data_IF_323027991276
#
_entry.id   IF_323027991276
#
_cell.length_a   1.000
_cell.length_b   1.000
_cell.length_c   1.000
_cell.angle_alpha   90.00
_cell.angle_beta   90.00
_cell.angle_gamma   90.00
#
_symmetry.space_group_name_H-M   'P 1'
#
loop_
_entity.id
_entity.type
_entity.pdbx_description
1 polymer ?
#
# COMPACT_ATOMS: atom_id res chain seq x y z
N UNK A 1 -10.90 -64.78 8.81
CA UNK A 1 -10.24 -63.98 8.06
C UNK A 1 -11.99 -63.48 7.62
N UNK A 2 -11.95 -62.34 7.83
CA UNK A 2 -12.96 -61.10 7.57
C UNK A 2 -13.23 -61.30 6.30
N UNK A 3 -13.52 -61.96 5.38
CA UNK A 3 -13.92 -61.67 4.12
C UNK A 3 -15.07 -60.17 3.80
N UNK A 4 -14.09 -59.36 3.26
CA UNK A 4 -14.98 -57.63 3.03
C UNK A 4 -15.57 -58.23 2.02
N UNK A 5 -16.66 -58.29 2.26
CA UNK A 5 -17.54 -58.12 1.21
C UNK A 5 -17.91 -57.24 0.41
N UNK A 6 -17.85 -57.12 -0.58
CA UNK A 6 -18.07 -55.98 -1.62
C UNK A 6 -19.09 -55.78 -2.17
N UNK A 7 -19.68 -54.74 -1.43
CA UNK A 7 -21.09 -54.15 -1.62
C UNK A 7 -21.59 -53.84 -2.95
N UNK A 8 -22.68 -54.16 -3.29
CA UNK A 8 -23.08 -54.60 -5.10
C UNK A 8 -22.64 -53.26 -5.67
N UNK A 9 -22.23 -53.37 -7.12
CA UNK A 9 -21.48 -52.36 -7.49
C UNK A 9 -22.04 -51.11 -7.89
N UNK A 10 -23.82 -51.20 -7.77
CA UNK A 10 -25.23 -50.34 -7.61
C UNK A 10 -24.64 -49.54 -6.10
N UNK A 11 -24.41 -49.91 -5.37
CA UNK A 11 -24.19 -49.74 -3.78
C UNK A 11 -23.29 -48.61 -3.47
N UNK A 12 -22.31 -49.10 -4.54
CA UNK A 12 -20.52 -48.18 -4.45
C UNK A 12 -20.75 -46.94 -5.35
N UNK A 13 -21.97 -47.46 -6.54
CA UNK A 13 -22.06 -45.77 -6.96
C UNK A 13 -22.97 -44.95 -6.30
N UNK A 14 -24.06 -45.77 -5.66
CA UNK A 14 -24.67 -44.84 -4.74
C UNK A 14 -23.86 -44.14 -3.76
N UNK A 15 -23.01 -45.06 -3.31
CA UNK A 15 -22.20 -44.01 -2.21
C UNK A 15 -21.44 -43.05 -2.82
N UNK A 16 -20.48 -43.35 -3.96
CA UNK A 16 -19.80 -42.35 -5.18
C UNK A 16 -20.93 -41.71 -5.00
N UNK A 17 -21.87 -41.32 -5.54
CA UNK A 17 -22.74 -40.02 -5.87
C UNK A 17 -23.36 -39.17 -4.49
N UNK A 18 -23.30 -39.97 -3.70
CA UNK A 18 -23.20 -38.74 -2.13
C UNK A 18 -22.26 -38.34 -1.64
N UNK A 19 -21.16 -39.11 -1.87
CA UNK A 19 -19.75 -38.28 -1.66
C UNK A 19 -19.58 -37.57 -2.33
N UNK A 20 -19.65 -37.11 -4.02
CA UNK A 20 -19.45 -36.81 -4.73
C UNK A 20 -20.20 -35.04 -4.61
N UNK A 21 -21.85 -35.60 -4.18
CA UNK A 21 -22.63 -34.54 -3.98
C UNK A 21 -21.53 -33.37 -2.54
N UNK A 22 -21.47 -33.77 -1.28
CA UNK A 22 -21.07 -33.72 -0.55
C UNK A 22 -19.82 -32.78 -0.48
N UNK A 23 -19.13 -33.45 -1.47
CA UNK A 23 -17.76 -32.72 -1.72
C UNK A 23 -17.97 -31.58 -2.76
N UNK A 24 -18.57 -31.84 -3.68
CA UNK A 24 -19.43 -30.42 -4.91
C UNK A 24 -19.48 -29.69 -3.95
N UNK A 25 -20.20 -29.72 -2.61
CA UNK A 25 -21.18 -28.49 -1.97
C UNK A 25 -19.46 -27.82 -1.16
N UNK A 26 -18.68 -28.09 -0.91
CA UNK A 26 -17.50 -27.01 -0.42
C UNK A 26 -16.96 -26.45 -1.13
N UNK A 27 -17.04 -26.63 -2.51
CA UNK A 27 -16.35 -25.91 -3.08
C UNK A 27 -17.89 -24.87 -3.98
N UNK A 28 -19.08 -24.91 -3.92
CA UNK A 28 -19.67 -24.49 -4.16
C UNK A 28 -20.09 -23.49 -2.72
N UNK A 29 -19.97 -23.96 -1.27
CA UNK A 29 -19.87 -23.06 -0.27
C UNK A 29 -18.52 -21.95 -0.62
N UNK A 30 -17.47 -22.27 -0.84
CA UNK A 30 -16.13 -21.25 -0.77
C UNK A 30 -16.43 -20.33 -2.02
N UNK A 31 -17.24 -20.90 -3.17
CA UNK A 31 -17.52 -19.38 -4.10
C UNK A 31 -18.95 -18.52 -3.32
N UNK A 32 -19.87 -18.82 -2.57
CA UNK A 32 -20.82 -18.47 -2.38
C UNK A 32 -20.44 -17.68 -1.24
N UNK A 33 -19.17 -18.19 -0.10
CA UNK A 33 -19.05 -16.90 0.57
C UNK A 33 -17.81 -15.81 0.06
N UNK A 34 -17.35 -16.12 -0.76
CA UNK A 34 -16.64 -15.01 -1.37
C UNK A 34 -17.58 -14.22 -2.36
N UNK A 35 -18.66 -14.47 -2.95
CA UNK A 35 -20.02 -13.54 -3.62
C UNK A 35 -20.26 -12.97 -2.31
N UNK A 36 -20.96 -13.21 -0.97
CA UNK A 36 -20.75 -12.68 -0.12
C UNK A 36 -20.37 -11.65 0.32
N UNK A 37 -19.07 -12.05 0.43
CA UNK A 37 -17.99 -11.21 1.03
C UNK A 37 -18.06 -9.65 0.44
N UNK A 38 -18.18 -10.07 -1.26
CA UNK A 38 -17.85 -9.06 -2.46
C UNK A 38 -19.16 -8.40 -2.46
N UNK A 39 -20.54 -8.73 -2.23
CA UNK A 39 -21.55 -8.33 -1.89
C UNK A 39 -21.64 -7.38 -0.90
N UNK A 40 -21.19 -7.78 0.24
CA UNK A 40 -21.38 -7.08 1.98
C UNK A 40 -20.00 -5.92 1.81
N UNK A 41 -19.28 -5.95 0.77
CA UNK A 41 -18.51 -4.89 0.57
C UNK A 41 -18.68 -3.64 -0.42
N UNK A 42 -19.51 -4.17 -1.21
CA UNK A 42 -20.63 -2.96 -2.49
C UNK A 42 -21.38 -2.67 -1.86
N UNK A 43 -22.36 -3.14 -0.84
CA UNK A 43 -23.61 -2.42 -0.11
C UNK A 43 -23.18 -1.98 0.81
N UNK A 44 -22.00 -2.07 2.01
CA UNK A 44 -21.60 -1.11 3.32
C UNK A 44 -20.63 -0.26 2.68
N UNK A 45 -20.24 -0.12 1.78
CA UNK A 45 -19.00 0.92 1.38
C UNK A 45 -17.88 0.60 2.41
N UNK A 46 -17.69 -0.83 2.90
CA UNK A 46 -16.78 -0.96 4.16
C UNK A 46 -15.81 -1.27 3.71
N UNK A 47 -14.62 -1.00 4.18
CA UNK A 47 -13.01 -1.70 3.96
C UNK A 47 -13.04 -3.22 4.61
N UNK A 48 -12.19 -3.78 4.21
CA UNK A 48 -12.32 -5.35 4.89
C UNK A 48 -11.37 -5.43 6.06
N UNK A 49 -10.75 -4.22 6.45
CA UNK A 49 -10.84 -4.38 8.26
C UNK A 49 -11.90 -3.79 9.19
N UNK A 50 -12.98 -3.60 8.70
CA UNK A 50 -13.94 -3.58 9.45
C UNK A 50 -15.03 -4.97 9.08
N UNK A 51 -14.47 -5.71 8.01
CA UNK A 51 -15.48 -7.07 8.08
C UNK A 51 -14.85 -8.00 8.85
N UNK A 52 -13.15 -7.87 9.40
CA UNK A 52 -12.50 -8.66 9.91
C UNK A 52 -12.91 -9.34 11.47
N UNK A 53 -13.29 -8.16 11.95
CA UNK A 53 -13.88 -8.14 13.43
C UNK A 53 -15.07 -8.49 13.67
N UNK A 54 -15.93 -9.01 12.49
CA UNK A 54 -17.56 -9.52 12.63
C UNK A 54 -17.61 -10.93 11.89
N UNK A 55 -16.47 -11.07 11.28
CA UNK A 55 -15.98 -12.56 10.41
C UNK A 55 -15.46 -13.21 11.29
N UNK A 56 -15.31 -14.94 11.07
CA UNK A 56 -14.76 -15.89 11.36
C UNK A 56 -13.28 -15.95 10.85
N UNK A 57 -13.17 -15.40 9.61
CA UNK A 57 -11.14 -15.23 9.18
C UNK A 57 -11.00 -14.01 8.53
N UNK A 58 -9.86 -14.03 8.63
CA UNK A 58 -8.96 -12.49 8.23
C UNK A 58 -9.31 -12.02 7.38
N UNK A 59 -9.02 -10.92 6.65
CA UNK A 59 -9.01 -10.42 5.26
C UNK A 59 -8.53 -10.58 4.48
N UNK A 60 -7.13 -11.28 4.80
CA UNK A 60 -6.17 -11.81 3.35
C UNK A 60 -7.07 -13.24 3.21
N UNK A 61 -8.17 -13.90 3.82
CA UNK A 61 -9.10 -15.13 3.56
C UNK A 61 -10.16 -14.76 2.55
N UNK A 62 -10.33 -13.63 2.87
CA UNK A 62 -11.26 -13.13 2.59
C UNK A 62 -11.45 -12.32 0.86
N UNK A 63 -10.16 -12.06 0.71
CA UNK A 63 -9.75 -11.51 -0.26
C UNK A 63 -9.48 -12.66 -1.33
N UNK A 64 -9.09 -14.16 -0.64
CA UNK A 64 -8.72 -15.37 -1.33
C UNK A 64 -9.83 -15.51 -1.69
N UNK A 65 -11.06 -15.28 -0.94
CA UNK A 65 -12.88 -16.29 -1.00
C UNK A 65 -13.24 -15.08 -2.47
N UNK A 66 -12.98 -13.87 -2.45
CA UNK A 66 -13.27 -13.32 -3.57
C UNK A 66 -12.78 -13.53 -4.91
N UNK A 67 -11.41 -13.45 -4.59
CA UNK A 67 -10.80 -13.94 -6.17
C UNK A 67 -10.92 -15.29 -6.49
N UNK A 68 -11.78 -16.26 -5.67
CA UNK A 68 -12.08 -17.59 -6.47
C UNK A 68 -13.32 -17.41 -6.66
N UNK A 69 -14.26 -16.43 -5.99
CA UNK A 69 -15.66 -16.24 -6.38
C UNK A 69 -15.65 -15.14 -8.05
N UNK A 70 -14.63 -14.62 -8.15
CA UNK A 70 -14.29 -13.87 -9.57
C UNK A 70 -13.83 -14.57 -10.51
N UNK A 71 -13.18 -15.94 -10.27
CA UNK A 71 -12.71 -16.13 -11.45
C UNK A 71 -13.64 -17.48 -12.28
N UNK A 72 -13.60 -17.14 -13.78
CA UNK A 72 -14.85 -17.63 -14.19
C UNK A 72 -14.93 -18.89 -15.00
N UNK A 73 -13.95 -19.39 -14.38
CA UNK A 73 -13.70 -21.12 -14.83
C UNK A 73 -13.78 -21.85 -13.51
N UNK A 74 -13.46 -21.32 -12.39
CA UNK A 74 -14.16 -21.42 -10.95
C UNK A 74 -15.69 -21.30 -10.31
N UNK A 75 -15.74 -20.22 -10.83
CA UNK A 75 -17.19 -20.01 -10.52
C UNK A 75 -18.44 -21.14 -11.66
N UNK A 76 -18.03 -21.71 -12.37
CA UNK A 76 -18.62 -22.28 -13.31
C UNK A 76 -19.21 -23.65 -12.82
N UNK A 77 -20.37 -24.31 -12.62
CA UNK A 77 -21.02 -25.20 -11.88
C UNK A 77 -20.54 -26.24 -12.41
N UNK A 78 -20.01 -26.17 -13.99
CA UNK A 78 -19.64 -27.61 -14.46
C UNK A 78 -18.43 -27.99 -14.59
N UNK A 79 -17.45 -27.61 -14.10
CA UNK A 79 -16.41 -27.99 -13.36
C UNK A 79 -16.14 -27.72 -12.13
N UNK A 80 -17.34 -27.85 -11.10
CA UNK A 80 -17.13 -28.02 -9.88
C UNK A 80 -16.74 -29.37 -9.51
N UNK A 81 -17.16 -30.54 -9.85
CA UNK A 81 -17.06 -31.56 -9.65
C UNK A 81 -15.38 -32.40 -10.09
N UNK A 82 -14.41 -31.41 -10.59
CA UNK A 82 -13.39 -31.43 -11.00
C UNK A 82 -12.26 -30.82 -10.08
N UNK A 83 -12.60 -29.87 -9.60
CA UNK A 83 -12.03 -28.86 -8.97
C UNK A 83 -11.50 -29.66 -7.43
N UNK A 84 -10.32 -29.35 -6.95
CA UNK A 84 -9.82 -29.27 -5.35
C UNK A 84 -11.06 -28.65 -4.33
N UNK A 85 -11.17 -29.07 -3.37
CA UNK A 85 -12.04 -28.42 -2.19
C UNK A 85 -11.06 -27.76 -1.28
N UNK A 86 -9.91 -27.69 -1.25
CA UNK A 86 -8.91 -27.01 -0.46
C UNK A 86 -9.02 -25.42 -0.95
N UNK A 87 -9.57 -24.57 -0.29
CA UNK A 87 -9.50 -23.34 -0.67
C UNK A 87 -8.80 -22.85 -1.33
N UNK A 88 -7.40 -22.88 -0.31
CA UNK A 88 -6.13 -22.23 -0.47
C UNK A 88 -5.99 -22.79 -2.32
N UNK A 89 -5.98 -24.34 -2.62
CA UNK A 89 -5.70 -24.83 -3.86
C UNK A 89 -6.30 -24.19 -5.02
N UNK A 90 -7.17 -23.61 -4.73
CA UNK A 90 -8.79 -23.28 -5.17
C UNK A 90 -7.72 -21.61 -5.71
N UNK A 91 -7.38 -20.92 -4.40
CA UNK A 91 -6.97 -19.63 -4.55
C UNK A 91 -5.77 -19.77 -6.02
N UNK A 92 -4.46 -20.74 -5.65
CA UNK A 92 -3.99 -20.48 -6.51
C UNK A 92 -3.95 -21.29 -7.82
N UNK A 93 -5.02 -22.10 -7.87
CA UNK A 93 -5.89 -22.07 -9.56
C UNK A 93 -6.40 -20.94 -10.08
N UNK A 94 -6.49 -19.85 -9.09
CA UNK A 94 -7.48 -18.60 -9.62
C UNK A 94 -6.70 -17.64 -10.26
N UNK A 95 -5.47 -17.42 -9.81
CA UNK A 95 -4.15 -17.25 -10.51
C UNK A 95 -3.64 -17.97 -12.17
N UNK A 96 -4.20 -18.74 -12.11
CA UNK A 96 -3.70 -19.63 -14.10
C UNK A 96 -4.11 -19.04 -14.92
N UNK A 97 -3.71 -19.04 -15.53
CA UNK A 97 -4.42 -18.50 -16.95
C UNK A 97 -5.89 -19.42 -17.58
N UNK A 98 -7.02 -18.97 -17.68
CA UNK A 98 -8.54 -19.23 -18.27
C UNK A 98 -8.12 -20.23 -19.05
N UNK A 99 -7.32 -20.11 -20.18
CA UNK A 99 -7.79 -21.22 -21.53
C UNK A 99 -6.86 -22.21 -20.60
N UNK A 100 -5.33 -21.91 -20.07
CA UNK A 100 -4.89 -23.36 -19.52
C UNK A 100 -5.69 -24.09 -18.33
N UNK A 101 -6.60 -23.36 -17.54
CA UNK A 101 -7.15 -23.63 -16.59
C UNK A 101 -8.02 -24.72 -17.03
N UNK A 102 -8.78 -24.08 -17.87
CA UNK A 102 -9.69 -24.71 -19.09
C UNK A 102 -9.45 -26.41 -19.53
N UNK A 103 -8.36 -26.42 -20.21
CA UNK A 103 -7.69 -27.22 -21.10
C UNK A 103 -7.09 -28.45 -19.96
N UNK A 104 -6.28 -28.10 -19.15
CA UNK A 104 -6.12 -29.36 -17.93
C UNK A 104 -7.00 -29.64 -16.87
N UNK A 105 -8.32 -28.98 -16.79
CA UNK A 105 -9.76 -29.44 -16.39
C UNK A 105 -10.00 -30.18 -16.85
N UNK A 106 -10.48 -30.29 -18.27
CA UNK A 106 -10.96 -30.86 -19.44
C UNK A 106 -9.60 -32.15 -19.76
N UNK A 107 -8.57 -31.89 -19.77
CA UNK A 107 -7.85 -33.26 -20.12
C UNK A 107 -7.62 -33.89 -18.72
N UNK A 108 -7.87 -33.53 -17.39
CA UNK A 108 -8.11 -34.42 -16.65
C UNK A 108 -7.03 -34.38 -15.69
N UNK A 109 -5.93 -33.16 -15.93
CA UNK A 109 -5.13 -32.67 -15.19
C UNK A 109 -4.98 -32.29 -13.92
N UNK A 110 -6.03 -31.79 -14.02
CA UNK A 110 -6.89 -31.18 -12.95
C UNK A 110 -8.01 -32.03 -12.18
N UNK A 111 -7.49 -32.17 -11.16
CA UNK A 111 -8.74 -33.44 -10.37
C UNK A 111 -9.38 -33.00 -9.21
N UNK A 112 -10.12 -33.59 -8.17
CA UNK A 112 -10.02 -33.16 -6.98
C UNK A 112 -9.08 -33.79 -6.02
N UNK A 113 -8.15 -34.50 -6.23
CA UNK A 113 -7.44 -34.82 -5.39
C UNK A 113 -6.26 -33.79 -5.71
N UNK A 114 -6.33 -32.51 -6.63
CA UNK A 114 -4.82 -32.16 -6.94
C UNK A 114 -4.34 -31.04 -5.85
N UNK A 115 -3.29 -31.15 -5.53
CA UNK A 115 -2.78 -30.59 -4.18
C UNK A 115 -2.22 -29.25 -4.35
N UNK A 116 -2.37 -28.82 -3.55
CA UNK A 116 -1.42 -27.02 -2.91
C UNK A 116 0.13 -27.17 -3.34
N UNK A 117 1.01 -27.93 -3.60
CA UNK A 117 1.66 -28.25 -4.35
C UNK A 117 2.33 -28.29 -5.68
N UNK A 118 1.11 -28.89 -6.49
CA UNK A 118 0.79 -28.64 -7.70
C UNK A 118 0.53 -27.55 -8.06
N UNK A 119 -0.50 -27.04 -7.27
CA UNK A 119 -1.01 -25.86 -7.86
C UNK A 119 -0.36 -24.40 -7.83
N UNK A 120 0.86 -24.61 -7.08
CA UNK A 120 1.78 -23.59 -6.89
C UNK A 120 2.92 -23.69 -7.63
N UNK A 121 3.33 -24.70 -7.79
CA UNK A 121 4.36 -24.99 -9.46
C UNK A 121 3.32 -24.76 -10.45
N UNK A 122 2.33 -25.38 -10.56
CA UNK A 122 1.40 -24.46 -12.22
C UNK A 122 1.58 -23.03 -12.28
N UNK A 123 1.53 -22.43 -10.96
CA UNK A 123 1.62 -20.76 -10.92
C UNK A 123 2.50 -20.19 -11.37
N UNK A 124 3.40 -21.24 -10.93
CA UNK A 124 5.00 -20.47 -10.99
C UNK A 124 5.60 -21.29 -12.35
N UNK A 125 5.38 -21.97 -12.96
CA UNK A 125 5.62 -22.30 -14.74
C UNK A 125 5.02 -21.36 -15.79
N UNK A 126 4.02 -20.51 -15.07
CA UNK A 126 3.42 -20.03 -15.99
C UNK A 126 4.58 -19.09 -16.26
N UNK A 127 4.89 -18.52 -18.00
CA UNK A 127 5.79 -17.64 -18.36
C UNK A 127 5.75 -16.65 -17.39
N UNK A 128 6.56 -15.68 -17.09
CA UNK A 128 6.97 -14.35 -15.86
C UNK A 128 6.75 -13.69 -16.73
N UNK A 129 5.31 -13.47 -16.58
CA UNK A 129 4.70 -12.13 -17.24
C UNK A 129 6.05 -10.80 -16.79
N UNK A 130 6.56 -10.18 -17.86
CA UNK A 130 6.92 -9.25 -16.89
C UNK A 130 6.29 -8.01 -16.32
N UNK A 131 6.18 -7.60 -15.97
CA UNK A 131 5.39 -6.60 -14.65
C UNK A 131 4.98 -5.61 -15.49
N UNK A 132 3.95 -5.91 -16.29
CA UNK A 132 3.05 -4.78 -16.49
C UNK A 132 1.85 -5.06 -15.59
N UNK A 133 1.76 -4.36 -14.77
CA UNK A 133 0.66 -4.68 -13.53
C UNK A 133 -0.68 -5.20 -14.39
N UNK A 134 -1.22 -6.50 -14.49
CA UNK A 134 -2.31 -6.87 -15.00
C UNK A 134 -3.47 -6.80 -13.93
N UNK A 135 -4.31 -5.47 -13.93
CA UNK A 135 -5.45 -5.54 -13.27
C UNK A 135 -6.14 -6.55 -13.29
N UNK A 136 -6.65 -7.42 -12.40
CA UNK A 136 -8.24 -8.00 -12.51
C UNK A 136 -9.00 -7.44 -14.07
N UNK A 137 -8.67 -8.01 -14.95
CA UNK A 137 -9.55 -7.78 -15.85
C UNK A 137 -11.07 -8.49 -15.51
N UNK A 138 -12.04 -7.52 -15.06
CA UNK A 138 -13.16 -7.23 -15.16
C UNK A 138 -13.74 -7.87 -16.72
N UNK A 139 -15.05 -8.56 -16.87
CA UNK A 139 -14.52 -9.24 -18.31
C UNK A 139 -14.72 -8.18 -19.17
N UNK A 140 -14.19 -8.20 -20.13
CA UNK A 140 -13.47 -7.20 -20.73
C UNK A 140 -14.74 -6.44 -21.22
N UNK A 141 -15.09 -5.32 -20.45
CA UNK A 141 -16.12 -4.67 -21.27
C UNK A 141 -15.31 -4.51 -22.64
N UNK A 142 -16.44 -4.15 -23.83
CA UNK A 142 -16.36 -4.34 -25.22
C UNK A 142 -15.09 -2.71 -25.55
N UNK A 143 -14.13 -3.29 -26.35
CA UNK A 143 -12.80 -2.31 -26.22
C UNK A 143 -13.74 -0.93 -26.55
N UNK A 144 -14.20 -0.10 -25.24
CA UNK A 144 -14.96 0.87 -25.82
C UNK A 144 -13.77 1.78 -26.03
N UNK A 145 -14.27 2.51 -27.68
CA UNK A 145 -13.58 3.29 -28.44
C UNK A 145 -13.70 4.55 -27.37
N UNK A 146 -12.47 4.59 -27.21
CA UNK A 146 -12.59 6.28 -26.46
C UNK A 146 -12.40 7.47 -27.76
N UNK A 147 -13.27 8.12 -27.76
CA UNK A 147 -12.66 9.51 -29.06
C UNK A 147 -12.18 10.48 -27.75
N UNK A 148 -11.14 11.28 -28.56
CA UNK A 148 -10.34 12.09 -28.19
C UNK A 148 -11.53 13.59 -28.50
N UNK A 149 -12.40 14.39 -27.34
CA UNK A 149 -12.95 15.50 -27.39
C UNK A 149 -11.93 16.94 -27.41
N UNK A 150 -10.82 16.85 -27.23
CA UNK A 150 -10.06 17.82 -27.50
C UNK A 150 -9.55 18.03 -25.75
N UNK A 151 -8.66 19.10 -25.84
CA UNK A 151 -8.62 19.60 -24.47
C UNK A 151 -9.13 20.39 -23.68
N UNK A 152 -9.24 20.52 -22.38
CA UNK A 152 -10.07 21.39 -21.88
C UNK A 152 -8.84 22.43 -20.75
N UNK A 153 -8.98 23.81 -20.81
CA UNK A 153 -8.33 24.68 -20.28
C UNK A 153 -9.61 25.77 -19.22
N UNK A 154 -9.04 25.42 -18.03
CA UNK A 154 -9.98 26.07 -16.92
C UNK A 154 -9.17 26.92 -16.04
N UNK A 155 -9.68 28.17 -15.83
CA UNK A 155 -9.01 28.62 -14.29
C UNK A 155 -8.70 27.98 -13.67
N UNK A 156 -8.28 28.68 -12.15
CA UNK A 156 -7.59 28.10 -11.28
C UNK A 156 -8.77 27.62 -10.07
N UNK A 157 -9.57 26.79 -9.91
CA UNK A 157 -11.16 26.48 -9.23
C UNK A 157 -10.95 26.98 -7.99
N UNK A 158 -11.68 27.90 -7.45
CA UNK A 158 -11.97 28.23 -6.44
C UNK A 158 -12.44 27.55 -5.03
N UNK A 159 -12.74 26.40 -5.83
CA UNK A 159 -13.35 25.17 -4.79
C UNK A 159 -12.59 23.72 -5.68
N UNK A 160 -12.02 23.28 -5.49
CA UNK A 160 -10.59 22.08 -5.57
C UNK A 160 -11.87 20.79 -5.64
N UNK A 161 -12.33 20.72 -4.11
CA UNK A 161 -13.18 19.49 -3.90
C UNK A 161 -14.36 19.22 -4.73
N UNK A 162 -15.24 20.52 -5.11
CA UNK A 162 -16.29 20.48 -5.53
C UNK A 162 -16.02 20.36 -7.30
N UNK A 163 -15.09 21.12 -7.71
CA UNK A 163 -14.59 20.62 -8.71
C UNK A 163 -14.16 19.38 -9.01
N UNK A 164 -13.13 18.44 -8.67
CA UNK A 164 -12.98 17.08 -8.27
C UNK A 164 -14.28 16.33 -8.50
N UNK A 165 -15.56 16.72 -7.46
CA UNK A 165 -16.78 15.88 -7.50
C UNK A 165 -17.46 16.19 -9.27
N UNK A 166 -17.61 17.54 -9.63
CA UNK A 166 -18.44 17.86 -10.91
C UNK A 166 -17.49 16.80 -11.88
N UNK A 167 -15.99 17.06 -12.10
CA UNK A 167 -15.73 16.55 -12.97
C UNK A 167 -15.55 14.45 -13.43
N UNK A 168 -16.05 14.57 -12.18
CA UNK A 168 -15.90 13.00 -11.50
C UNK A 168 -17.85 12.60 -12.06
N UNK A 169 -18.47 13.50 -12.25
CA UNK A 169 -19.77 13.32 -12.48
C UNK A 169 -19.90 13.08 -13.98
N UNK A 170 -19.21 14.37 -14.31
CA UNK A 170 -19.25 14.38 -16.23
C UNK A 170 -18.71 12.94 -16.39
N UNK A 171 -17.20 12.94 -16.23
CA UNK A 171 -16.56 11.51 -16.37
C UNK A 171 -17.34 10.38 -16.41
N UNK A 172 -18.48 9.95 -15.48
CA UNK A 172 -19.02 9.12 -15.06
C UNK A 172 -20.44 8.42 -16.46
N UNK A 173 -21.11 10.31 -16.27
CA UNK A 173 -21.87 10.46 -17.17
C UNK A 173 -21.46 9.82 -19.02
N UNK A 174 -20.36 9.97 -18.82
CA UNK A 174 -20.38 10.04 -20.30
C UNK A 174 -19.05 8.69 -20.87
N UNK A 175 -19.47 8.31 -19.81
CA UNK A 175 -17.40 7.02 -19.60
C UNK A 175 -16.29 7.72 -19.88
N UNK A 176 -16.29 8.61 -19.32
CA UNK A 176 -14.99 9.37 -19.84
C UNK A 176 -13.89 9.02 -18.94
N UNK A 177 -12.33 9.23 -19.23
CA UNK A 177 -11.48 9.00 -18.23
C UNK A 177 -10.73 10.21 -18.30
N UNK A 178 -10.08 10.62 -16.97
CA UNK A 178 -8.75 11.64 -17.33
C UNK A 178 -7.64 11.08 -17.01
N UNK A 179 -6.39 11.59 -17.57
CA UNK A 179 -4.75 11.88 -17.67
C UNK A 179 -4.63 13.12 -17.14
N UNK A 180 -4.01 12.69 -15.79
CA UNK A 180 -3.17 13.79 -14.94
C UNK A 180 -1.83 14.32 -16.03
N UNK A 181 -1.47 15.14 -16.48
CA UNK A 181 -0.53 15.91 -17.09
C UNK A 181 0.63 16.31 -15.51
N UNK A 182 1.38 16.25 -15.91
CA UNK A 182 2.82 16.65 -14.70
C UNK A 182 3.80 18.19 -15.50
N UNK A 183 3.16 18.89 -16.80
CA UNK A 183 3.78 19.98 -17.23
C UNK A 183 3.56 21.43 -15.93
N UNK A 184 4.18 22.46 -16.14
CA UNK A 184 4.14 23.66 -15.41
C UNK A 184 2.99 24.35 -15.42
N UNK A 185 1.93 24.01 -16.58
CA UNK A 185 0.67 24.32 -16.36
C UNK A 185 -0.06 24.26 -15.67
N UNK A 186 -0.24 22.68 -15.98
CA UNK A 186 -0.99 21.41 -14.81
C UNK A 186 -1.55 21.51 -13.70
N UNK A 187 -3.03 21.69 -13.81
CA UNK A 187 -3.66 21.58 -12.36
C UNK A 187 -3.05 20.98 -11.36
N UNK A 188 -2.35 19.89 -11.35
CA UNK A 188 -1.37 19.11 -10.58
C UNK A 188 -0.14 19.80 -10.39
N UNK A 189 0.35 20.48 -11.15
CA UNK A 189 1.47 21.34 -10.75
C UNK A 189 0.94 22.48 -9.92
N UNK A 190 -0.30 23.07 -10.30
CA UNK A 190 -0.76 24.41 -9.70
C UNK A 190 -0.74 24.07 -7.93
N UNK A 191 -1.68 23.01 -7.91
CA UNK A 191 -2.16 22.82 -6.66
C UNK A 191 -0.57 22.52 -5.66
N UNK A 192 0.25 21.34 -6.68
CA UNK A 192 1.74 21.32 -5.67
C UNK A 192 1.94 22.75 -5.18
N UNK A 193 2.08 23.43 -6.01
CA UNK A 193 2.50 25.19 -5.27
C UNK A 193 1.68 25.49 -4.25
N UNK A 194 0.52 25.47 -4.63
CA UNK A 194 -0.05 25.74 -3.49
C UNK A 194 -0.28 24.97 -1.73
N UNK A 195 -0.14 23.68 -1.99
CA UNK A 195 0.39 23.13 -0.95
C UNK A 195 1.70 23.10 -0.39
N UNK A 196 2.93 23.41 -0.93
CA UNK A 196 4.11 23.76 -0.78
C UNK A 196 3.95 25.16 0.11
N UNK A 197 3.10 26.11 -0.71
CA UNK A 197 2.86 27.63 -0.22
C UNK A 197 2.55 27.63 1.22
N UNK A 198 1.16 26.68 1.70
CA UNK A 198 0.69 26.32 2.60
C UNK A 198 1.66 25.50 3.71
N UNK A 199 2.37 24.61 3.35
CA UNK A 199 3.63 23.82 4.26
C UNK A 199 4.52 25.09 4.87
N UNK A 200 5.06 25.91 3.72
CA UNK A 200 6.01 26.60 4.02
C UNK A 200 5.34 28.16 5.01
N UNK A 201 4.29 28.15 4.96
CA UNK A 201 3.68 29.19 6.41
C UNK A 201 3.27 28.67 7.24
N UNK A 202 2.63 27.54 7.39
CA UNK A 202 2.82 26.54 8.66
C UNK A 202 4.20 26.61 9.02
N UNK A 203 4.68 26.01 8.48
CA UNK A 203 6.09 25.71 9.17
C UNK A 203 6.76 27.13 9.85
N UNK A 204 6.64 28.42 9.08
CA UNK A 204 7.10 29.43 9.34
C UNK A 204 5.94 29.77 11.00
N UNK A 205 5.00 29.89 10.82
CA UNK A 205 3.90 30.13 12.29
C UNK A 205 4.45 29.23 13.28
N UNK A 206 4.74 28.06 13.28
CA UNK A 206 5.21 27.14 14.31
C UNK A 206 6.62 27.60 15.15
N UNK A 207 7.66 27.44 13.68
CA UNK A 207 9.13 28.54 13.89
C UNK A 207 8.46 29.68 14.98
N UNK A 208 7.84 30.17 15.10
CA UNK A 208 8.08 31.54 15.79
C UNK A 208 8.19 31.02 17.42
N UNK A 209 7.77 30.11 17.71
CA UNK A 209 7.23 29.15 18.93
C UNK A 209 8.72 28.31 19.38
N UNK A 210 9.21 27.99 18.24
CA UNK A 210 10.86 27.32 18.74
C UNK A 210 11.57 28.74 19.26
N UNK A 211 12.67 28.19 20.58
CA UNK A 211 13.53 28.57 21.51
C UNK A 211 14.65 28.28 20.68
N UNK A 212 15.58 29.26 19.93
CA UNK A 212 16.64 29.08 19.52
C UNK A 212 17.40 28.29 18.89
N UNK A 213 16.56 27.75 17.66
CA UNK A 213 16.94 26.64 16.10
C UNK A 213 16.24 27.54 15.00
N UNK A 214 17.04 27.77 14.05
CA UNK A 214 16.20 28.43 12.68
C UNK A 214 15.56 26.97 11.77
N UNK A 215 14.91 27.03 11.25
CA UNK A 215 14.49 25.77 9.89
C UNK A 215 15.40 25.17 9.08
N UNK A 216 16.01 25.86 8.69
CA UNK A 216 17.04 25.53 7.87
C UNK A 216 18.32 24.42 8.82
N UNK A 217 18.35 24.75 10.06
CA UNK A 217 19.54 24.33 11.13
C UNK A 217 18.76 22.86 11.46
N UNK A 218 17.32 23.00 11.09
CA UNK A 218 16.54 21.83 11.41
C UNK A 218 16.44 20.64 10.58
N UNK A 219 16.27 21.20 9.02
CA UNK A 219 16.46 20.52 7.51
C UNK A 219 17.76 20.12 7.93
N UNK A 220 19.14 20.62 7.91
CA UNK A 220 20.56 20.21 7.98
C UNK A 220 20.77 19.52 8.93
N UNK A 221 20.28 18.97 9.86
CA UNK A 221 20.05 17.82 11.21
C UNK A 221 19.41 16.96 10.23
N UNK A 222 18.27 16.20 9.87
CA UNK A 222 17.32 16.26 9.29
C UNK A 222 18.01 15.06 8.31
N UNK A 223 18.73 15.84 7.50
CA UNK A 223 19.34 15.33 5.93
C UNK A 223 20.76 14.71 6.36
N UNK A 224 21.62 14.80 7.94
CA UNK A 224 22.61 14.40 8.25
C UNK A 224 21.87 13.16 9.55
N UNK A 225 20.51 13.10 9.49
CA UNK A 225 20.44 11.55 10.46
C UNK A 225 20.03 10.82 9.31
N UNK A 226 19.01 11.62 8.72
CA UNK A 226 18.61 10.42 6.69
C UNK A 226 20.00 9.67 6.48
N UNK A 227 21.40 10.35 6.10
CA UNK A 227 22.93 10.21 5.95
C UNK A 227 23.13 8.73 6.76
N UNK A 228 23.15 9.28 8.14
CA UNK A 228 23.37 8.22 8.96
C UNK A 228 22.50 7.16 9.25
N UNK A 229 21.15 6.85 8.56
CA UNK A 229 20.48 5.80 8.84
C UNK A 229 20.64 4.77 8.09
N UNK A 230 21.57 4.86 6.38
CA UNK A 230 21.91 4.28 5.32
C UNK A 230 22.92 3.28 5.66
N UNK A 231 22.75 2.21 5.20
CA UNK A 231 23.77 0.84 5.38
C UNK A 231 24.74 1.36 4.36
N UNK A 232 25.15 1.72 3.41
CA UNK A 232 25.96 1.80 2.58
C UNK A 232 26.93 3.23 3.54
N UNK A 233 26.38 3.93 4.05
CA UNK A 233 27.07 4.85 4.38
C UNK A 233 27.70 4.51 6.43
N UNK A 234 27.37 3.21 6.86
CA UNK A 234 27.88 3.09 8.23
C UNK A 234 29.48 2.71 8.41
N UNK A 235 30.19 3.13 6.96
CA UNK A 235 31.30 2.56 6.95
C UNK A 235 32.03 3.88 7.85
N UNK A 236 31.95 4.70 7.46
CA UNK A 236 32.76 6.04 8.29
C UNK A 236 32.44 5.67 10.11
N UNK A 237 33.25 5.51 10.83
CA UNK A 237 33.44 5.34 12.07
C UNK A 237 34.29 6.19 13.22
N UNK A 238 33.90 6.65 13.94
CA UNK A 238 34.97 7.34 14.75
C UNK A 238 35.22 6.98 16.23
N UNK A 239 36.36 6.97 16.63
CA UNK A 239 36.39 6.42 18.44
C UNK A 239 35.77 7.11 19.20
N UNK A 240 35.40 6.98 19.95
CA UNK A 240 34.26 7.77 21.10
C UNK A 240 34.80 7.18 22.33
N UNK A 241 34.96 8.12 23.22
CA UNK A 241 34.77 7.75 25.09
C UNK A 241 33.77 8.28 25.17
N UNK A 242 32.62 7.78 25.89
CA UNK A 242 31.66 7.12 26.62
C UNK A 242 31.97 6.48 27.83
N UNK A 243 31.33 7.23 29.13
CA UNK A 243 31.48 6.43 30.20
C UNK A 243 32.86 5.68 30.71
N UNK A 244 34.06 6.51 30.20
CA UNK A 244 35.50 6.29 30.25
C UNK A 244 36.16 5.06 29.60
N UNK A 245 34.88 4.60 28.54
CA UNK A 245 34.57 3.15 27.54
C UNK A 245 35.20 3.97 26.33
N UNK A 246 35.59 3.17 25.16
CA UNK A 246 36.08 3.06 24.16
C UNK A 246 35.72 2.97 23.70
N UNK A 247 34.17 3.62 22.82
CA UNK A 247 33.36 2.67 21.56
C UNK A 247 33.46 3.60 19.84
N UNK A 248 33.48 2.29 19.05
CA UNK A 248 33.40 2.70 17.86
C UNK A 248 32.01 2.71 17.15
N UNK A 249 31.67 4.27 16.39
CA UNK A 249 30.40 4.26 16.24
C UNK A 249 30.23 4.95 14.94
N UNK A 250 29.36 4.80 14.06
CA UNK A 250 29.10 5.98 12.47
C UNK A 250 28.94 7.37 12.89
N UNK A 251 29.31 7.95 12.30
CA UNK A 251 29.70 9.37 12.15
C UNK A 251 29.68 9.72 10.69
N UNK A 252 29.17 11.36 11.17
CA UNK A 252 29.57 12.36 9.42
C UNK A 252 30.41 12.01 8.71
N UNK A 253 30.93 11.98 7.55
CA UNK A 253 32.62 11.89 6.71
C UNK A 253 32.73 13.73 7.00
N UNK A 254 34.03 13.87 7.22
CA UNK A 254 34.51 14.91 7.08
C UNK A 254 34.26 16.14 5.90
N UNK A 255 33.92 15.09 4.89
CA UNK A 255 33.37 16.04 3.77
C UNK A 255 31.83 16.56 3.36
N UNK A 256 31.20 16.06 4.52
CA UNK A 256 29.89 16.39 4.96
C UNK A 256 29.49 17.57 4.61
N UNK A 257 28.88 17.54 3.42
CA UNK A 257 28.25 19.47 3.20
C UNK A 257 27.89 20.46 4.19
N UNK A 258 27.41 19.76 5.38
CA UNK A 258 27.35 20.54 6.34
C UNK A 258 27.99 20.40 7.60
N UNK A 259 29.07 19.80 7.32
CA UNK A 259 29.40 19.44 8.85
C UNK A 259 29.82 20.49 9.78
N UNK A 260 30.67 21.63 9.54
CA UNK A 260 30.82 22.50 10.04
C UNK A 260 30.04 23.46 10.68
N UNK A 261 28.52 23.86 10.24
CA UNK A 261 27.59 24.01 10.89
C UNK A 261 27.06 23.30 11.82
N UNK A 262 26.77 21.95 11.66
CA UNK A 262 26.34 20.90 12.60
C UNK A 262 27.53 20.73 14.07
N UNK A 263 28.24 20.77 13.27
CA UNK A 263 29.73 21.19 14.96
C UNK A 263 29.26 22.01 15.79
N UNK A 264 29.14 23.38 15.23
CA UNK A 264 29.16 25.17 15.74
C UNK A 264 27.43 24.68 16.50
N UNK A 265 26.77 24.32 15.84
CA UNK A 265 25.38 23.65 16.28
C UNK A 265 25.01 22.92 17.23
N UNK A 266 25.73 21.56 17.64
CA UNK A 266 25.66 20.51 18.72
C UNK A 266 26.72 21.12 19.34
N UNK A 267 28.16 21.76 19.41
CA UNK A 267 28.89 21.67 20.23
C UNK A 267 29.85 20.57 20.39
N UNK A 268 29.60 19.37 19.57
CA UNK A 268 30.64 18.53 19.52
C UNK A 268 31.66 18.25 18.18
N UNK A 269 32.80 17.71 18.42
CA UNK A 269 33.32 17.36 17.32
C UNK A 269 33.09 16.08 16.14
N UNK A 270 32.95 15.24 16.44
CA UNK A 270 32.38 14.08 16.17
C UNK A 270 30.75 13.59 16.26
N UNK A 271 30.41 13.79 15.25
CA UNK A 271 28.37 13.99 15.04
C UNK A 271 28.02 12.32 14.27
N UNK A 272 27.72 11.84 15.95
CA UNK A 272 27.15 9.99 15.91
C UNK A 272 25.32 10.74 15.61
N UNK A 273 24.68 9.45 14.86
CA UNK A 273 23.56 8.79 15.34
C UNK A 273 23.02 9.14 16.63
N UNK A 274 23.94 9.21 17.89
CA UNK A 274 23.72 8.97 19.01
C UNK A 274 23.50 10.16 19.69
N UNK A 275 24.83 11.00 19.13
CA UNK A 275 24.56 12.62 19.88
C UNK A 275 23.87 13.38 19.37
N UNK A 276 23.16 13.13 17.53
CA UNK A 276 22.59 13.88 17.16
C UNK A 276 21.12 13.52 17.77
N UNK A 277 20.54 12.46 17.78
CA UNK A 277 19.48 11.64 18.41
C UNK A 277 19.26 13.17 19.84
N UNK A 278 19.92 12.78 20.67
CA UNK A 278 20.16 13.04 22.08
C UNK A 278 19.92 14.59 21.94
N UNK A 279 21.03 15.59 20.73
CA UNK A 279 20.44 17.23 21.19
C UNK A 279 19.20 17.19 20.77
N UNK A 280 18.75 16.64 19.31
CA UNK A 280 17.55 16.78 18.96
C UNK A 280 16.00 16.50 20.17
N UNK A 281 16.39 15.65 20.53
CA UNK A 281 15.49 15.37 21.69
C UNK A 281 15.50 16.46 22.77
N UNK A 282 16.30 16.77 23.77
CA UNK A 282 16.76 17.50 24.42
C UNK A 282 16.60 19.32 23.72
N UNK A 283 16.40 19.82 22.44
CA UNK A 283 16.07 20.66 22.09
C UNK A 283 14.56 20.67 21.17
N UNK A 284 13.86 19.60 21.60
CA UNK A 284 12.89 19.44 20.80
C UNK A 284 12.83 19.21 19.36
N UNK A 285 13.89 19.19 18.37
CA UNK A 285 13.96 19.62 17.41
C UNK A 285 13.64 18.04 16.61
N UNK A 286 12.76 18.29 15.77
CA UNK A 286 12.06 17.28 15.16
C UNK A 286 12.95 16.38 14.12
N UNK A 287 13.28 15.17 14.41
CA UNK A 287 13.94 14.39 13.31
C UNK A 287 13.50 13.38 13.42
N UNK A 288 14.13 11.70 12.08
CA UNK A 288 13.87 10.94 11.99
C UNK A 288 14.57 9.92 13.23
N UNK A 289 14.81 10.70 14.15
CA UNK A 289 15.52 9.66 15.26
C UNK A 289 14.48 10.27 16.75
N UNK A 290 13.82 11.38 16.46
CA UNK A 290 13.42 11.50 18.09
C UNK A 290 12.24 10.70 17.67
N UNK A 291 11.49 10.44 18.84
CA UNK A 291 10.33 9.64 19.20
C UNK A 291 8.97 10.28 18.75
N UNK A 292 8.03 10.17 18.54
CA UNK A 292 7.02 10.81 17.84
C UNK A 292 6.06 10.98 18.60
N UNK A 293 6.21 10.84 20.22
CA UNK A 293 5.71 10.90 21.33
C UNK A 293 6.35 12.54 22.26
N UNK A 294 7.32 12.49 21.62
CA UNK A 294 8.15 14.05 22.18
C UNK A 294 7.84 15.46 21.49
N UNK A 295 7.59 15.26 20.17
CA UNK A 295 7.54 16.31 19.29
C UNK A 295 5.99 17.05 19.12
N UNK A 296 6.42 18.47 18.48
CA UNK A 296 5.17 18.83 17.45
C UNK A 296 4.87 18.33 16.71
N UNK A 297 3.67 17.09 16.76
CA UNK A 297 3.33 16.62 15.89
C UNK A 297 3.05 17.10 14.34
N UNK A 298 2.28 18.67 14.28
CA UNK A 298 2.15 19.50 13.91
C UNK A 298 3.04 19.93 12.52
N UNK A 299 4.19 20.64 13.07
CA UNK A 299 5.10 21.10 12.35
C UNK A 299 5.69 19.93 11.34
N UNK A 300 6.44 18.97 12.08
CA UNK A 300 6.48 17.28 11.33
C UNK A 300 5.62 17.30 10.63
N UNK A 301 4.41 17.13 10.48
CA UNK A 301 3.25 17.44 9.36
C UNK A 301 3.44 17.64 7.97
N UNK A 302 3.56 19.43 8.30
CA UNK A 302 3.86 20.30 7.51
C UNK A 302 5.43 19.75 6.94
N UNK A 303 6.18 19.53 7.31
CA UNK A 303 7.59 19.78 6.56
C UNK A 303 7.59 18.20 5.78
N UNK A 304 6.66 16.90 6.05
CA UNK A 304 6.28 15.93 5.36
C UNK A 304 6.06 16.59 4.25
N UNK A 305 4.87 17.63 3.87
CA UNK A 305 4.49 17.97 3.20
C UNK A 305 5.33 18.65 2.00
N UNK A 306 6.01 19.29 2.22
CA UNK A 306 7.21 20.31 1.92
C UNK A 306 7.85 19.25 1.07
N UNK A 307 8.35 18.26 1.59
CA UNK A 307 9.74 17.18 1.13
C UNK A 307 9.18 16.82 0.07
N UNK A 308 7.47 16.72 0.28
CA UNK A 308 6.66 15.60 -1.38
C UNK A 308 6.46 16.64 -2.26
N UNK A 309 6.12 18.05 -1.94
CA UNK A 309 6.34 19.17 -2.65
C UNK A 309 6.98 19.24 -3.63
N UNK A 310 7.94 19.35 -2.70
CA UNK A 310 9.56 20.16 -3.47
C UNK A 310 10.28 18.78 -4.07
N UNK A 311 9.54 17.44 -3.98
CA UNK A 311 10.08 16.03 -4.90
C UNK A 311 11.40 15.69 -4.33
N UNK A 312 11.51 16.20 -2.92
CA UNK A 312 13.10 16.06 -2.19
C UNK A 312 12.92 14.23 -1.53
N UNK A 313 11.78 14.10 -0.84
CA UNK A 313 11.24 12.64 -0.57
C UNK A 313 10.08 12.46 -0.60
N UNK A 314 9.91 12.61 -1.39
CA UNK A 314 8.13 11.86 -2.07
C UNK A 314 7.87 10.41 -1.38
N UNK A 315 8.90 9.24 -1.04
CA UNK A 315 8.19 7.84 -1.04
C UNK A 315 8.64 8.27 0.28
N UNK A 316 9.51 8.60 1.51
CA UNK A 316 9.63 8.86 2.52
C UNK A 316 8.99 9.41 3.46
N UNK A 317 8.22 10.80 2.78
CA UNK A 317 7.24 11.73 3.48
C UNK A 317 5.90 11.32 3.05
N UNK A 318 5.57 10.44 1.78
CA UNK A 318 4.02 10.28 1.77
C UNK A 318 4.19 9.02 3.13
N UNK A 319 5.35 8.08 3.04
CA UNK A 319 5.13 6.92 4.43
C UNK A 319 4.62 7.34 5.44
N UNK A 320 5.53 8.54 5.84
CA UNK A 320 5.63 9.08 7.27
C UNK A 320 3.70 9.57 7.75
N UNK A 321 3.45 10.02 6.45
CA UNK A 321 2.34 10.75 6.62
C UNK A 321 0.94 9.75 6.79
N UNK A 322 1.44 8.53 6.13
CA UNK A 322 0.26 7.67 6.06
C UNK A 322 0.52 6.95 7.13
N UNK A 323 1.45 6.40 7.78
CA UNK A 323 1.97 6.10 9.48
C UNK A 323 1.22 6.81 10.44
N UNK A 324 1.38 8.51 10.10
CA UNK A 324 0.56 8.93 11.25
C UNK A 324 -0.60 9.20 10.86
N UNK A 325 -1.17 9.42 9.69
CA UNK A 325 -2.75 9.04 9.79
C UNK A 325 -3.51 7.90 10.25
N UNK A 326 -2.63 6.45 9.76
CA UNK A 326 -3.56 5.79 10.44
C UNK A 326 -3.01 5.50 11.93
N UNK A 327 -1.83 5.74 12.87
CA UNK A 327 -1.42 5.08 14.07
C UNK A 327 -1.15 6.22 14.78
N UNK A 328 -1.51 7.64 14.13
CA UNK A 328 -1.61 8.69 15.50
C UNK A 328 -2.83 7.86 16.75
N UNK A 329 -2.38 8.34 18.21
CA UNK A 329 -3.05 7.93 18.83
C UNK A 329 -3.55 9.23 18.94
N UNK A 330 -3.46 11.07 18.92
CA UNK A 330 -3.86 12.04 19.04
C UNK A 330 -4.71 12.34 18.05
N UNK A 331 -5.76 12.19 18.31
CA UNK A 331 -6.97 12.96 17.32
C UNK A 331 -6.81 14.22 16.04
N UNK A 332 -6.52 15.16 16.66
CA UNK A 332 -5.79 16.77 16.21
C UNK A 332 -4.75 16.06 14.78
N UNK A 333 -3.86 15.38 15.14
CA UNK A 333 -2.67 15.09 14.47
C UNK A 333 -3.01 14.31 13.42
N UNK A 334 -3.81 12.99 14.12
CA UNK A 334 -4.45 12.04 13.03
C UNK A 334 -5.52 12.80 11.67
N UNK A 335 -6.29 13.33 12.45
CA UNK A 335 -7.16 14.42 11.35
C UNK A 335 -6.46 15.26 10.43
N UNK A 336 -5.29 16.09 10.90
CA UNK A 336 -4.18 16.56 9.99
C UNK A 336 -3.59 15.89 9.78
N UNK A 337 -2.99 14.96 9.67
CA UNK A 337 -1.89 14.06 8.97
C UNK A 337 -3.03 13.50 7.29
N UNK A 338 -4.24 12.91 7.91
CA UNK A 338 -5.09 12.62 6.33
C UNK A 338 -5.73 13.81 5.44
N UNK A 339 -5.75 14.88 6.54
CA UNK A 339 -6.14 15.91 5.36
C UNK A 339 -4.87 16.47 4.59
N UNK A 340 -3.56 16.12 5.28
CA UNK A 340 -2.42 16.54 4.10
C UNK A 340 -2.18 15.73 3.35
N UNK A 341 -2.27 14.15 3.53
CA UNK A 341 -2.24 13.18 2.86
C UNK A 341 -2.69 13.23 1.54
N UNK A 342 -4.12 13.71 2.02
CA UNK A 342 -5.00 14.21 0.62
C UNK A 342 -4.65 14.88 -0.42
N UNK A 343 -4.59 16.30 0.54
CA UNK A 343 -3.88 17.58 -0.61
C UNK A 343 -2.59 16.97 -1.15
N UNK A 344 -1.73 16.42 -0.48
CA UNK A 344 -0.70 16.00 -1.50
C UNK A 344 -0.61 14.89 -2.47
N UNK A 345 -1.47 13.90 -2.84
CA UNK A 345 -2.17 12.94 -3.38
C UNK A 345 -3.00 13.37 -4.19
N UNK A 346 -3.57 14.50 -4.40
CA UNK A 346 -5.23 14.63 -4.71
C UNK A 346 -5.05 14.61 -6.17
N UNK A 347 -3.72 14.62 -6.67
CA UNK A 347 -3.62 14.72 -8.59
C UNK A 347 -2.41 13.57 -8.68
N UNK A 348 -2.55 12.59 -8.28
CA UNK A 348 -1.56 11.10 -8.25
C UNK A 348 -2.71 10.38 -9.56
N UNK A 349 -1.83 9.41 -9.85
CA UNK A 349 -2.78 9.04 -11.40
C UNK A 349 -3.21 7.26 -10.49
N UNK A 350 -3.35 7.43 -9.19
CA UNK A 350 -3.70 6.30 -8.64
C UNK A 350 -5.52 6.77 -8.46
N UNK A 351 -6.38 6.28 -9.38
CA UNK A 351 -7.74 5.88 -9.31
C UNK A 351 -7.22 4.17 -9.80
#
# INVERSE_FOLDING_TARGET
MNTIVISSQKELAEWRTRIESAWQKSVQSVIEVGNLVKQAKEQLGVSYSLLEAELPFSSTVAAFLIKIAENPVLSNPSYHSRLPNGYNTLYYLASVDEKQLVQQLENGEITPNFTLASAKLLREAQPKKTTTKVKFAEPKKPKTITYEVGSISIAAPANTDQFQVDLLKLLTKYGGTITHTHKDNSLAEWHRKIVHQQACEMIAQSEAGLQNISYEEIRMLEDAAHFLTKDKNQKNKAELVIKDELVIRTCLPDDYKDLAKIRALLGIEQVTRGQLKKWCIDNKVPNQFTELSSMDKELYIWEQVRLVAERKDVKGGLKRLKDMASRSTIPNIKSLAQRALKEVTRFDNKA
#
